data_IF_123766577240
#
_entry.id   IF_123766577240
#
_cell.length_a   1.000
_cell.length_b   1.000
_cell.length_c   1.000
_cell.angle_alpha   90.00
_cell.angle_beta   90.00
_cell.angle_gamma   90.00
#
_symmetry.space_group_name_H-M   'P 1'
#
loop_
_entity.id
_entity.type
_entity.pdbx_description
1 polymer ?
#
# COMPACT_ATOMS: atom_id res chain seq x y z
N UNK A 1 11.79 -25.45 -24.18
CA UNK A 1 10.36 -25.24 -23.80
C UNK A 1 10.03 -24.19 -23.44
N UNK A 2 8.69 -23.29 -24.59
CA UNK A 2 8.03 -22.36 -23.70
C UNK A 2 7.82 -22.21 -22.55
N UNK A 3 8.17 -20.99 -21.82
CA UNK A 3 7.94 -20.81 -19.95
C UNK A 3 6.37 -20.80 -19.98
N UNK A 4 5.43 -21.24 -19.34
CA UNK A 4 4.74 -21.32 -19.20
C UNK A 4 4.22 -20.16 -18.74
N UNK A 5 2.97 -19.34 -19.07
CA UNK A 5 2.66 -17.90 -18.19
C UNK A 5 1.13 -18.51 -17.47
N UNK A 6 1.40 -18.01 -16.07
CA UNK A 6 -0.06 -18.05 -15.31
C UNK A 6 -0.96 -16.58 -15.28
N UNK A 7 -1.71 -17.43 -15.22
CA UNK A 7 -3.11 -15.72 -15.78
C UNK A 7 -3.50 -15.96 -14.11
N UNK A 8 -3.93 -14.66 -14.09
CA UNK A 8 -4.47 -13.62 -12.63
C UNK A 8 -5.71 -13.06 -12.88
N UNK A 9 -6.32 -13.12 -12.05
CA UNK A 9 -7.41 -12.23 -11.95
C UNK A 9 -7.14 -10.81 -10.98
N UNK A 10 -7.07 -9.76 -11.11
CA UNK A 10 -6.98 -8.81 -9.67
C UNK A 10 -8.12 -8.06 -8.90
N UNK A 11 -8.23 -7.87 -8.15
CA UNK A 11 -9.63 -7.63 -7.76
C UNK A 11 -9.28 -6.48 -6.82
N UNK A 12 -10.25 -5.34 -6.86
CA UNK A 12 -9.85 -4.18 -5.58
C UNK A 12 -8.53 -3.56 -6.47
N UNK A 13 -8.24 -3.48 -7.81
CA UNK A 13 -7.12 -3.02 -8.36
C UNK A 13 -6.46 -1.80 -7.39
N UNK A 14 -7.14 -0.84 -7.24
CA UNK A 14 -7.07 0.61 -7.18
C UNK A 14 -5.96 1.00 -8.77
N UNK A 15 -5.24 1.57 -8.57
CA UNK A 15 -4.22 2.89 -9.44
C UNK A 15 -3.27 0.98 -9.63
N UNK A 16 -3.36 -0.28 -9.48
CA UNK A 16 -2.25 -1.37 -10.18
C UNK A 16 -1.07 -1.48 -9.22
N UNK A 17 -1.14 -1.04 -8.09
CA UNK A 17 0.28 -1.19 -7.18
C UNK A 17 1.02 -2.79 -7.24
N UNK A 18 -0.32 -3.50 -6.65
CA UNK A 18 -0.07 -4.59 -6.56
C UNK A 18 0.10 -5.63 -7.97
N UNK A 19 -0.97 -5.13 -8.80
CA UNK A 19 -0.71 -5.40 -10.23
C UNK A 19 0.69 -5.53 -11.03
N UNK A 20 1.08 -3.92 -10.77
CA UNK A 20 2.30 -4.14 -10.90
C UNK A 20 3.43 -4.91 -10.43
N UNK A 21 3.50 -5.29 -9.34
CA UNK A 21 4.79 -5.95 -8.54
C UNK A 21 4.27 -7.60 -8.97
N UNK A 22 3.16 -7.85 -9.30
CA UNK A 22 2.62 -9.53 -9.56
C UNK A 22 2.61 -9.52 -11.24
N UNK A 23 2.73 -8.53 -12.42
CA UNK A 23 3.46 -8.57 -13.49
C UNK A 23 4.62 -8.91 -13.63
N UNK A 24 5.55 -7.66 -12.47
CA UNK A 24 7.18 -8.02 -12.59
C UNK A 24 7.53 -9.50 -11.90
N UNK A 25 6.69 -10.27 -11.63
CA UNK A 25 7.15 -11.48 -11.16
C UNK A 25 7.06 -12.68 -12.15
N UNK A 26 6.18 -12.40 -13.36
CA UNK A 26 5.73 -13.34 -14.89
C UNK A 26 4.07 -13.36 -14.46
N UNK A 27 3.41 -12.90 -13.85
CA UNK A 27 2.17 -13.31 -14.10
C UNK A 27 1.28 -12.29 -15.24
N UNK A 28 0.38 -12.97 -15.63
CA UNK A 28 -0.62 -12.14 -16.58
C UNK A 28 -1.79 -12.03 -15.84
N UNK A 29 -1.97 -10.58 -15.88
CA UNK A 29 -3.39 -10.21 -15.63
C UNK A 29 -3.98 -10.19 -16.52
N UNK A 30 -5.46 -11.02 -16.70
CA UNK A 30 -6.30 -11.05 -17.73
C UNK A 30 -7.45 -10.13 -17.51
N UNK A 31 -7.47 -10.28 -16.04
CA UNK A 31 -8.87 -9.56 -15.80
C UNK A 31 -8.63 -8.54 -13.87
N UNK A 32 -9.10 -7.14 -14.63
CA UNK A 32 -9.29 -6.93 -13.16
C UNK A 32 -10.35 -5.53 -13.18
N UNK A 33 -10.51 -4.88 -11.84
CA UNK A 33 -11.81 -4.65 -11.14
C UNK A 33 -11.04 -3.63 -10.44
N UNK A 34 -11.80 -2.36 -10.38
CA UNK A 34 -11.81 -1.30 -9.24
C UNK A 34 -13.26 -0.36 -9.60
N UNK A 35 -13.55 -0.03 -8.39
CA UNK A 35 -15.30 0.94 -8.39
C UNK A 35 -14.75 2.56 -8.75
N UNK A 36 -13.35 3.09 -8.49
CA UNK A 36 -13.07 3.95 -8.57
C UNK A 36 -12.65 4.58 -9.86
N UNK A 37 -13.45 5.23 -10.52
CA UNK A 37 -13.17 5.67 -12.45
C UNK A 37 -11.68 6.04 -12.45
N UNK A 38 -11.59 7.25 -11.30
CA UNK A 38 -9.87 7.62 -11.53
C UNK A 38 -8.99 6.77 -11.63
N UNK A 39 -8.81 5.63 -10.51
CA UNK A 39 -8.49 4.47 -10.45
C UNK A 39 -8.45 3.96 -11.51
N UNK A 40 -9.14 3.41 -12.18
CA UNK A 40 -9.49 2.79 -13.62
C UNK A 40 -8.88 3.35 -14.43
N UNK A 41 -8.92 4.56 -14.93
CA UNK A 41 -8.13 5.64 -15.33
C UNK A 41 -6.63 5.20 -15.73
N UNK A 42 -6.07 5.77 -14.09
CA UNK A 42 -4.87 5.45 -14.16
C UNK A 42 -4.39 3.79 -14.46
N UNK A 43 -5.07 2.92 -14.02
CA UNK A 43 -4.64 1.52 -14.22
C UNK A 43 -4.64 1.43 -15.75
N UNK A 44 -5.89 2.23 -16.76
CA UNK A 44 -6.06 1.69 -18.00
C UNK A 44 -4.32 2.43 -18.56
N UNK A 45 -3.74 3.48 -18.63
CA UNK A 45 -2.57 4.05 -18.99
C UNK A 45 -1.64 3.66 -18.73
N UNK A 46 -1.48 2.81 -17.48
CA UNK A 46 -0.26 1.81 -17.24
C UNK A 46 -0.37 0.87 -17.87
N UNK A 47 -1.23 -0.16 -17.81
CA UNK A 47 -1.45 -1.61 -18.12
C UNK A 47 -2.38 -1.73 -19.19
N UNK A 48 -3.54 -1.13 -19.35
CA UNK A 48 -4.27 -1.39 -20.86
C UNK A 48 -5.60 -1.62 -20.71
N UNK A 49 -6.47 -2.41 -21.04
CA UNK A 49 -7.83 -2.31 -20.94
C UNK A 49 -8.40 -3.17 -19.67
N UNK A 50 -7.99 -4.44 -19.38
CA UNK A 50 -8.23 -5.34 -18.88
C UNK A 50 -8.67 -4.68 -17.52
N UNK A 51 -8.75 -3.56 -17.14
CA UNK A 51 -9.35 -2.98 -15.93
C UNK A 51 -10.92 -2.99 -15.95
N UNK A 52 -11.75 -3.71 -15.62
CA UNK A 52 -13.18 -3.12 -15.33
C UNK A 52 -13.39 -2.27 -14.44
N UNK A 53 -14.75 -1.33 -14.67
CA UNK A 53 -14.83 0.13 -13.79
C UNK A 53 -16.12 -0.13 -13.58
N UNK A 54 -16.26 -0.30 -12.18
CA UNK A 54 -17.26 -0.82 -10.98
C UNK A 54 -17.66 -1.62 -9.89
N UNK A 55 -18.70 -1.79 -9.09
CA UNK A 55 -18.63 -2.44 -8.32
C UNK A 55 -18.49 -4.00 -8.61
N UNK A 56 -17.65 -4.77 -7.59
CA UNK A 56 -17.29 -6.18 -7.90
C UNK A 56 -18.63 -6.72 -7.92
N UNK A 57 -19.53 -6.43 -7.28
CA UNK A 57 -21.37 -6.95 -7.05
C UNK A 57 -21.90 -7.04 -8.03
N UNK A 58 -21.63 -5.62 -9.40
CA UNK A 58 -22.60 -5.53 -10.51
C UNK A 58 -21.79 -7.12 -11.63
N UNK A 59 -20.99 -7.72 -11.02
CA UNK A 59 -20.57 -8.75 -12.41
C UNK A 59 -20.68 -10.27 -11.97
N UNK A 60 -20.98 -10.68 -12.82
CA UNK A 60 -21.36 -11.99 -12.66
C UNK A 60 -20.27 -13.03 -12.40
N UNK A 61 -19.75 -13.67 -11.06
CA UNK A 61 -18.80 -14.39 -10.98
C UNK A 61 -18.17 -15.40 -11.98
N UNK A 62 -19.23 -16.34 -12.06
CA UNK A 62 -19.12 -17.10 -13.72
C UNK A 62 -18.63 -17.33 -14.66
N UNK A 63 -19.00 -15.75 -14.79
CA UNK A 63 -18.78 -14.89 -16.18
C UNK A 63 -16.98 -14.62 -16.31
N UNK A 64 -16.80 -14.64 -15.30
CA UNK A 64 -15.04 -14.18 -15.33
C UNK A 64 -13.99 -15.30 -15.49
N UNK A 65 -12.97 -14.44 -16.48
CA UNK A 65 -12.23 -15.14 -17.39
C UNK A 65 -11.73 -16.66 -16.37
N UNK A 66 -11.48 -17.48 -16.68
CA UNK A 66 -10.46 -18.46 -16.10
C UNK A 66 -9.26 -18.39 -15.91
N UNK A 67 -8.62 -18.61 -14.09
CA UNK A 67 -7.27 -18.18 -14.03
C UNK A 67 -6.52 -19.13 -12.95
N UNK A 68 -5.47 -18.72 -13.07
CA UNK A 68 -4.62 -19.39 -11.97
C UNK A 68 -4.35 -19.41 -10.51
N UNK A 69 -4.37 -17.92 -10.13
CA UNK A 69 -4.71 -16.85 -9.55
C UNK A 69 -5.79 -15.96 -9.45
N UNK A 70 -6.31 -15.37 -8.04
CA UNK A 70 -6.87 -14.43 -7.79
C UNK A 70 -6.02 -13.64 -6.49
N UNK A 71 -5.85 -12.64 -6.96
CA UNK A 71 -5.36 -11.65 -6.04
C UNK A 71 -5.89 -10.25 -5.15
N UNK A 72 -5.82 -9.35 -4.60
CA UNK A 72 -6.46 -8.40 -4.07
C UNK A 72 -6.33 -7.68 -3.00
N UNK A 73 -7.05 -6.38 -2.60
CA UNK A 73 -7.08 -5.71 -1.09
C UNK A 73 -8.48 -5.22 -1.02
N UNK A 74 -9.50 -6.23 -0.54
CA UNK A 74 -10.73 -5.67 -0.53
C UNK A 74 -10.61 -4.46 0.29
N UNK A 75 -11.47 -3.44 0.25
CA UNK A 75 -11.29 -2.43 1.26
C UNK A 75 -12.14 -2.62 2.62
N UNK A 76 -10.90 -2.26 3.38
CA UNK A 76 -11.17 -2.85 5.31
C UNK A 76 -11.44 -1.23 6.02
N UNK A 77 -12.77 -0.71 5.43
CA UNK A 77 -12.97 0.68 6.04
C UNK A 77 -13.35 0.17 7.55
N UNK A 78 -13.88 -0.95 7.67
CA UNK A 78 -14.76 -1.43 9.19
C UNK A 78 -13.39 -1.92 9.82
N UNK A 79 -12.28 -1.71 9.19
CA UNK A 79 -11.55 -2.92 10.26
C UNK A 79 -10.14 -1.70 10.53
N UNK A 80 -9.90 -0.94 9.99
CA UNK A 80 -9.12 -0.22 9.95
C UNK A 80 -8.97 1.05 11.26
N UNK A 81 -7.31 1.46 11.42
CA UNK A 81 -7.67 2.36 12.83
C UNK A 81 -7.95 3.81 11.90
N UNK A 82 -8.02 4.11 11.30
CA UNK A 82 -8.75 5.16 10.56
C UNK A 82 -10.11 5.58 10.46
N UNK A 83 -10.59 3.92 10.41
CA UNK A 83 -12.25 3.87 10.47
C UNK A 83 -12.44 3.68 11.95
N UNK A 84 -14.09 3.74 11.47
CA UNK A 84 -14.68 3.65 13.33
C UNK A 84 -14.55 1.78 13.86
N UNK A 85 -13.82 1.24 12.99
CA UNK A 85 -12.90 -0.53 13.40
C UNK A 85 -14.38 -0.79 13.87
N UNK A 86 -15.41 -0.91 12.78
CA UNK A 86 -16.98 -1.69 12.61
C UNK A 86 -17.18 -3.16 12.08
N UNK A 87 -17.31 -4.40 12.81
CA UNK A 87 -17.16 -5.25 12.02
C UNK A 87 -18.39 -5.41 11.11
N UNK A 88 -19.28 -5.09 11.93
CA UNK A 88 -20.97 -5.00 11.25
C UNK A 88 -20.82 -3.88 9.69
N UNK A 89 -19.71 -2.89 9.41
CA UNK A 89 -19.74 -2.01 8.47
C UNK A 89 -20.10 -2.97 7.53
N UNK A 90 -20.85 -2.20 6.71
CA UNK A 90 -20.94 -3.03 5.08
C UNK A 90 -19.81 -3.48 4.50
N UNK A 91 -18.78 -2.42 4.30
CA UNK A 91 -17.69 -2.47 3.32
C UNK A 91 -16.87 -3.57 4.25
N UNK A 92 -17.47 -3.89 5.51
CA UNK A 92 -16.65 -5.14 5.86
C UNK A 92 -16.98 -6.52 5.26
N UNK A 93 -18.19 -6.50 4.35
CA UNK A 93 -18.52 -7.50 3.53
C UNK A 93 -17.57 -7.65 2.47
N UNK A 94 -17.21 -6.65 1.65
CA UNK A 94 -16.14 -7.15 0.46
C UNK A 94 -15.08 -8.19 0.57
N UNK A 95 -14.32 -8.35 1.74
CA UNK A 95 -13.67 -9.24 1.82
C UNK A 95 -14.75 -10.62 1.79
N UNK A 96 -15.73 -10.81 1.84
CA UNK A 96 -16.54 -11.74 1.68
C UNK A 96 -16.48 -11.96 -0.08
N UNK A 97 -17.06 -10.81 -0.47
CA UNK A 97 -16.55 -10.77 -2.38
C UNK A 97 -15.73 -10.92 -2.91
N UNK A 98 -14.43 -10.95 -2.00
CA UNK A 98 -13.34 -11.64 -2.70
C UNK A 98 -13.63 -13.07 -2.29
N UNK A 99 -13.71 -13.53 -0.94
CA UNK A 99 -13.60 -15.10 -1.36
C UNK A 99 -14.78 -15.62 -2.44
N UNK A 100 -16.14 -14.78 -2.26
CA UNK A 100 -16.84 -15.45 -3.31
C UNK A 100 -16.25 -15.29 -5.46
N UNK A 101 -15.45 -15.06 -5.15
CA UNK A 101 -14.68 -15.02 -6.44
C UNK A 101 -13.71 -15.92 -6.84
N UNK A 102 -13.12 -16.09 -5.87
CA UNK A 102 -12.39 -17.57 -5.31
C UNK A 102 -12.90 -18.72 -5.04
N UNK A 103 -14.25 -18.72 -4.93
CA UNK A 103 -15.48 -19.77 -4.39
C UNK A 103 -15.29 -20.42 -6.20
N UNK A 104 -16.10 -19.10 -6.95
CA UNK A 104 -16.78 -19.43 -8.33
C UNK A 104 -15.38 -19.74 -9.28
N UNK A 105 -14.57 -19.10 -8.89
CA UNK A 105 -12.86 -19.21 -10.27
C UNK A 105 -12.49 -20.36 -10.14
N UNK A 106 -12.10 -20.75 -8.61
CA UNK A 106 -11.52 -21.91 -8.07
C UNK A 106 -9.88 -22.12 -8.74
N UNK A 107 -9.05 -20.55 -8.46
CA UNK A 107 -8.10 -20.72 -8.94
C UNK A 107 -6.75 -21.97 -8.07
N UNK A 108 -5.61 -21.97 -8.66
CA UNK A 108 -5.14 -22.74 -7.58
C UNK A 108 -4.30 -22.22 -6.53
N UNK A 109 -4.27 -20.75 -6.70
CA UNK A 109 -3.43 -19.97 -5.37
C UNK A 109 -4.90 -18.79 -5.66
N UNK A 110 -5.19 -17.86 -4.17
CA UNK A 110 -5.25 -16.93 -4.14
C UNK A 110 -4.24 -16.26 -3.10
N UNK A 111 -4.13 -14.55 -3.21
CA UNK A 111 -3.13 -13.74 -2.26
C UNK A 111 -4.55 -12.64 -1.99
N UNK A 112 -4.65 -12.34 -0.80
CA UNK A 112 -5.34 -11.16 0.06
C UNK A 112 -4.66 -10.69 0.39
N UNK A 113 -4.49 -9.18 0.42
CA UNK A 113 -3.94 -8.33 1.11
C UNK A 113 -5.20 -7.02 1.90
N UNK A 114 -4.83 -7.08 3.30
CA UNK A 114 -4.96 -6.30 4.34
C UNK A 114 -4.55 -5.59 5.28
N UNK A 115 -5.60 -4.43 5.90
CA UNK A 115 -4.18 -3.99 6.90
C UNK A 115 -3.96 -4.73 8.06
N UNK A 116 -2.99 -4.25 8.80
CA UNK A 116 -2.68 -5.56 9.62
C UNK A 116 -3.75 -5.50 10.89
N UNK A 117 -4.48 -5.28 11.33
CA UNK A 117 -5.64 -5.00 12.20
C UNK A 117 -6.64 -6.16 11.74
N UNK A 118 -6.67 -6.52 10.63
CA UNK A 118 -7.58 -7.59 10.51
C UNK A 118 -6.51 -8.97 11.17
N UNK A 119 -5.40 -8.85 11.05
CA UNK A 119 -4.74 -9.94 11.55
C UNK A 119 -4.14 -10.04 12.85
N UNK A 120 -4.51 -9.03 13.03
CA UNK A 120 -3.76 -9.15 14.96
C UNK A 120 -4.61 -8.50 16.01
N UNK A 121 -5.36 -7.73 15.56
CA UNK A 121 -7.20 -7.43 16.68
C UNK A 121 -7.54 -8.44 17.20
N UNK A 122 -8.36 -8.59 18.54
CA UNK A 122 -8.87 -10.08 18.87
C UNK A 122 -10.66 -9.29 18.57
N UNK A 123 -10.98 -8.44 18.63
CA UNK A 123 -12.40 -8.02 18.06
C UNK A 123 -12.86 -8.35 16.38
N UNK A 124 -11.56 -8.59 15.05
CA UNK A 124 -11.23 -9.19 14.27
C UNK A 124 -11.32 -10.55 14.08
N UNK A 125 -11.28 -11.27 15.38
CA UNK A 125 -11.11 -13.15 15.42
C UNK A 125 -12.15 -13.68 14.82
N UNK A 126 -13.76 -12.99 15.14
CA UNK A 126 -14.76 -13.78 14.64
C UNK A 126 -14.84 -13.94 12.31
N UNK A 127 -14.79 -12.18 12.33
CA UNK A 127 -14.36 -12.30 11.12
C UNK A 127 -13.17 -12.90 10.29
N UNK A 128 -12.10 -13.05 11.11
CA UNK A 128 -10.59 -13.92 10.37
C UNK A 128 -11.34 -15.67 10.44
N UNK A 129 -11.61 -15.82 11.42
CA UNK A 129 -12.18 -16.93 11.50
C UNK A 129 -12.73 -18.45 10.44
N UNK A 130 -14.12 -16.81 10.37
CA UNK A 130 -15.32 -17.30 9.30
C UNK A 130 -14.60 -17.53 8.04
N UNK A 131 -13.66 -16.21 7.79
CA UNK A 131 -13.05 -16.43 6.51
C UNK A 131 -12.10 -17.86 6.24
N UNK A 132 -11.38 -18.22 7.18
CA UNK A 132 -10.46 -19.41 7.44
C UNK A 132 -11.17 -20.47 6.88
N UNK A 133 -12.64 -20.26 7.29
CA UNK A 133 -13.57 -21.27 7.56
C UNK A 133 -14.23 -21.83 6.00
N UNK A 134 -14.61 -20.69 5.44
CA UNK A 134 -14.83 -20.39 4.35
C UNK A 134 -13.81 -21.00 2.79
N UNK A 135 -13.05 -20.70 3.16
CA UNK A 135 -11.67 -20.96 2.51
C UNK A 135 -11.69 -22.81 2.73
N UNK A 136 -11.54 -23.00 3.86
CA UNK A 136 -11.08 -24.78 4.33
C UNK A 136 -12.31 -25.35 3.54
N UNK A 137 -14.05 -25.04 3.20
CA UNK A 137 -14.93 -25.55 2.74
C UNK A 137 -14.51 -26.06 1.56
N UNK A 138 -14.28 -24.60 0.91
CA UNK A 138 -13.78 -24.86 -0.35
C UNK A 138 -12.68 -25.68 -0.85
N UNK A 139 -11.77 -26.08 -0.01
CA UNK A 139 -11.07 -27.19 -0.09
C UNK A 139 -9.17 -26.43 -0.03
N UNK A 140 -9.38 -25.11 0.19
CA UNK A 140 -8.10 -24.27 0.71
C UNK A 140 -7.00 -24.43 1.63
N UNK A 141 -6.21 -24.71 1.74
CA UNK A 141 -4.88 -24.46 2.59
C UNK A 141 -4.50 -23.06 2.81
N UNK A 142 -5.19 -22.31 4.01
CA UNK A 142 -4.88 -20.66 4.13
C UNK A 142 -3.49 -20.27 5.33
N UNK A 143 -2.97 -19.60 4.79
CA UNK A 143 -1.79 -19.19 5.84
C UNK A 143 -2.10 -17.57 5.79
N UNK A 144 -2.11 -17.04 6.72
CA UNK A 144 -1.68 -15.14 7.10
C UNK A 144 -0.38 -14.93 7.58
N UNK A 145 -0.05 -13.73 7.50
CA UNK A 145 0.83 -13.27 7.71
C UNK A 145 1.00 -11.75 7.98
N UNK A 146 1.21 -11.06 9.35
CA UNK A 146 1.22 -9.42 8.93
C UNK A 146 2.74 -9.04 8.79
N UNK A 147 2.99 -8.82 7.53
CA UNK A 147 4.78 -8.31 6.88
C UNK A 147 4.57 -6.26 6.82
N UNK A 148 5.66 -6.33 6.99
CA UNK A 148 6.33 -4.88 7.12
C UNK A 148 6.74 -4.63 5.75
N UNK A 149 6.13 -3.87 4.80
CA UNK A 149 6.91 -3.53 3.60
C UNK A 149 8.13 -2.76 4.01
N UNK A 150 8.84 -2.36 4.19
CA UNK A 150 9.80 -1.69 4.35
C UNK A 150 11.44 -2.63 4.40
N UNK A 151 10.69 -3.92 4.67
CA UNK A 151 11.73 -5.16 4.38
C UNK A 151 11.63 -6.23 3.58
N UNK A 152 10.81 -5.23 2.29
CA UNK A 152 10.71 -5.58 1.14
C UNK A 152 11.23 -4.83 -0.21
N UNK A 153 12.35 -4.47 0.10
CA UNK A 153 12.88 -2.75 -0.66
C UNK A 153 11.97 -1.76 -1.33
N UNK A 154 11.29 -1.65 -0.10
CA UNK A 154 10.19 -0.40 0.31
C UNK A 154 10.94 0.80 0.73
N UNK A 155 10.59 1.85 0.44
CA UNK A 155 11.57 3.17 1.48
C UNK A 155 10.06 3.69 2.07
N UNK A 156 9.34 2.77 2.24
CA UNK A 156 7.98 2.93 3.31
C UNK A 156 7.84 1.74 4.34
N UNK A 157 7.55 2.19 5.93
CA UNK A 157 7.07 1.36 6.70
C UNK A 157 5.23 1.42 6.96
N UNK A 158 4.94 0.55 6.03
CA UNK A 158 3.65 -0.29 5.99
C UNK A 158 3.69 -1.61 5.98
N UNK A 159 2.97 -2.09 7.10
CA UNK A 159 2.00 -3.53 7.91
C UNK A 159 0.75 -4.02 6.69
N UNK A 160 1.32 -4.83 6.53
CA UNK A 160 -0.13 -5.34 5.83
C UNK A 160 -0.34 -6.88 6.34
N UNK A 161 -1.85 -7.11 6.40
CA UNK A 161 -1.94 -8.71 6.33
C UNK A 161 -1.49 -9.33 4.64
N UNK A 162 -1.19 -9.93 5.14
CA UNK A 162 -1.00 -11.34 3.78
C UNK A 162 -1.17 -12.39 4.17
N UNK A 163 -2.72 -12.78 3.19
CA UNK A 163 -3.47 -14.27 3.39
C UNK A 163 -3.10 -14.64 2.10
N UNK A 164 -2.30 -16.12 2.26
CA UNK A 164 -2.25 -16.62 0.97
C UNK A 164 -2.40 -18.24 1.16
N UNK A 165 -3.83 -18.63 -0.02
CA UNK A 165 -4.89 -19.88 0.37
C UNK A 165 -4.42 -21.04 -1.04
N UNK A 166 -3.78 -21.95 -0.81
CA UNK A 166 -3.33 -22.63 -1.97
C UNK A 166 -4.33 -23.55 -1.82
N UNK A 167 -5.16 -24.83 -2.78
CA UNK A 167 -6.05 -25.57 -3.43
C UNK A 167 -4.92 -26.88 -3.11
N UNK A 168 -5.49 -28.24 -1.99
CA UNK A 168 -5.24 -29.15 -1.81
C UNK A 168 -3.70 -29.43 -1.10
N UNK A 169 -3.18 -27.91 -0.79
CA UNK A 169 -1.75 -28.58 -0.73
C UNK A 169 -0.95 -27.23 0.59
N UNK A 170 -1.24 -27.46 1.90
CA UNK A 170 -1.14 -26.87 2.98
C UNK A 170 0.63 -26.59 3.14
N UNK A 171 1.29 -27.68 2.52
CA UNK A 171 2.65 -27.50 2.94
C UNK A 171 3.46 -26.48 1.96
N UNK A 172 2.83 -25.80 0.76
CA UNK A 172 3.83 -25.69 -0.51
C UNK A 172 3.38 -23.66 0.42
N UNK A 173 2.89 -23.08 1.02
CA UNK A 173 2.58 -22.11 1.10
C UNK A 173 3.73 -21.37 1.71
N UNK A 174 4.46 -20.50 1.15
CA UNK A 174 5.96 -20.14 1.69
C UNK A 174 5.53 -18.18 1.60
N UNK A 175 5.65 -17.86 2.80
CA UNK A 175 5.86 -15.88 2.57
C UNK A 175 6.85 -15.47 1.87
N UNK A 176 7.41 -14.39 1.30
CA UNK A 176 8.53 -13.76 0.77
C UNK A 176 9.69 -14.06 2.77
N UNK A 177 11.15 -13.81 1.88
CA UNK A 177 11.79 -13.47 2.61
C UNK A 177 12.54 -12.19 3.43
N UNK A 178 12.34 -11.52 3.47
CA UNK A 178 13.09 -10.02 4.48
C UNK A 178 14.18 -9.54 3.28
N UNK A 179 14.79 -8.88 2.17
CA UNK A 179 15.62 -8.63 1.84
C UNK A 179 16.95 -8.03 2.90
N UNK A 180 16.54 -7.66 3.79
CA UNK A 180 17.28 -7.50 4.52
C UNK A 180 18.30 -5.77 4.66
N UNK A 181 18.26 -5.14 3.36
CA UNK A 181 17.68 -3.93 2.96
C UNK A 181 16.61 -3.22 3.54
N UNK A 182 17.22 -1.95 4.37
CA UNK A 182 16.09 -1.00 4.82
C UNK A 182 16.51 0.31 3.76
N UNK A 183 16.37 0.97 2.98
CA UNK A 183 16.01 2.50 2.01
C UNK A 183 15.30 3.45 2.92
N UNK A 184 16.14 4.04 3.33
CA UNK A 184 15.88 5.65 3.73
C UNK A 184 15.12 6.67 3.03
N UNK A 185 13.98 7.42 3.32
CA UNK A 185 13.46 8.11 2.15
C UNK A 185 14.55 9.36 2.21
N UNK A 186 15.78 9.53 1.74
CA UNK A 186 16.71 9.92 0.92
C UNK A 186 17.05 9.93 0.06
N UNK A 187 17.53 8.39 0.21
CA UNK A 187 17.56 7.62 -0.95
C UNK A 187 17.25 8.21 -2.58
N UNK A 188 15.50 8.00 -2.11
CA UNK A 188 14.90 8.38 -2.81
C UNK A 188 14.34 9.57 -3.20
N UNK A 189 14.06 10.26 -2.32
CA UNK A 189 14.01 11.92 -3.10
C UNK A 189 14.52 13.05 -3.10
N UNK A 190 15.59 12.61 -2.83
CA UNK A 190 17.39 13.05 -3.52
C UNK A 190 17.27 12.95 -5.22
N UNK A 191 16.42 12.36 -5.66
CA UNK A 191 16.40 11.69 -6.78
C UNK A 191 15.52 12.73 -7.89
N UNK A 192 14.36 13.57 -7.10
CA UNK A 192 14.06 15.09 -7.53
C UNK A 192 14.14 16.28 -7.85
N UNK A 193 13.92 16.87 -8.45
CA UNK A 193 13.93 18.51 -9.19
C UNK A 193 13.31 18.84 -8.11
N UNK A 194 13.59 20.72 -8.19
CA UNK A 194 12.38 21.26 -7.20
C UNK A 194 10.43 20.94 -7.52
N UNK A 195 10.02 21.01 -6.36
CA UNK A 195 8.89 20.78 -6.53
C UNK A 195 7.95 21.84 -7.65
N UNK A 196 7.66 21.09 -8.56
CA UNK A 196 6.96 21.81 -9.34
C UNK A 196 7.95 21.78 -11.24
N UNK A 197 9.34 21.22 -10.59
CA UNK A 197 9.78 21.17 -11.95
C UNK A 197 9.78 20.06 -12.50
N UNK A 198 10.51 19.78 -13.51
CA UNK A 198 11.26 18.59 -14.30
C UNK A 198 10.52 17.47 -13.58
N UNK A 199 11.02 16.53 -12.73
CA UNK A 199 10.41 15.25 -12.70
C UNK A 199 9.31 15.38 -11.66
N UNK A 200 9.56 16.39 -10.78
CA UNK A 200 8.87 17.07 -9.31
C UNK A 200 7.45 17.31 -9.62
N UNK A 201 6.49 16.65 -9.74
CA UNK A 201 4.91 17.13 -10.09
C UNK A 201 3.51 16.70 -8.82
N UNK A 202 2.76 17.69 -9.34
CA UNK A 202 2.43 17.64 -8.12
C UNK A 202 2.59 18.08 -6.75
N UNK A 203 3.23 19.43 -6.76
CA UNK A 203 3.14 20.25 -5.26
C UNK A 203 1.68 20.35 -4.60
N UNK A 204 1.53 20.15 -3.00
CA UNK A 204 1.30 20.41 -2.03
C UNK A 204 1.23 21.63 -1.60
N UNK A 205 0.67 22.30 -1.83
CA UNK A 205 0.63 24.03 -1.42
C UNK A 205 -0.19 24.42 0.26
N UNK A 206 -0.75 23.05 1.00
CA UNK A 206 -1.50 23.35 2.28
C UNK A 206 -0.64 23.70 2.90
N UNK A 207 -0.65 24.87 3.79
CA UNK A 207 0.36 25.66 4.96
C UNK A 207 0.32 24.43 6.05
N UNK A 208 1.67 25.09 6.23
CA UNK A 208 2.15 23.94 7.59
C UNK A 208 1.78 25.15 8.73
N UNK A 209 1.07 24.60 9.96
CA UNK A 209 1.34 25.66 10.91
C UNK A 209 1.86 25.21 12.51
N UNK A 210 2.21 25.71 13.26
CA UNK A 210 2.55 24.75 14.66
C UNK A 210 1.09 24.52 15.30
N UNK A 211 1.04 23.25 15.91
CA UNK A 211 0.01 23.06 16.73
C UNK A 211 -0.24 23.94 17.69
N UNK A 212 -1.52 24.52 17.97
CA UNK A 212 -1.57 25.21 19.35
C UNK A 212 -1.90 24.08 20.66
N UNK A 213 -1.86 22.82 20.67
CA UNK A 213 -1.62 21.86 21.48
C UNK A 213 -1.00 20.70 20.85
N UNK A 214 0.37 20.49 20.90
CA UNK A 214 1.39 19.67 20.32
C UNK A 214 1.35 18.43 21.18
N UNK A 215 1.07 17.52 20.32
CA UNK A 215 1.22 16.10 21.15
C UNK A 215 2.78 15.74 20.99
N UNK A 216 3.25 15.53 22.05
CA UNK A 216 4.84 15.19 22.08
C UNK A 216 5.15 14.10 22.08
N UNK A 217 6.74 13.24 21.74
CA UNK A 217 6.82 11.86 21.41
C UNK A 217 8.28 11.65 21.78
N UNK A 218 8.69 11.24 21.90
CA UNK A 218 10.75 11.03 22.29
C UNK A 218 11.34 11.43 21.11
N UNK A 219 10.69 11.32 19.66
CA UNK A 219 11.14 12.14 18.78
C UNK A 219 10.41 13.22 17.60
N UNK A 220 11.10 14.16 17.09
CA UNK A 220 10.52 15.06 16.65
C UNK A 220 9.61 14.45 15.71
N UNK A 221 9.46 13.29 14.60
CA UNK A 221 9.23 12.82 13.92
C UNK A 221 8.19 11.83 13.85
N UNK A 222 7.42 11.50 15.28
CA UNK A 222 6.60 10.71 16.04
C UNK A 222 5.41 11.46 16.58
N UNK A 223 5.85 12.66 16.53
CA UNK A 223 5.00 13.82 17.38
C UNK A 223 3.59 14.25 16.36
N UNK A 224 2.64 15.16 16.96
CA UNK A 224 1.79 16.42 16.03
C UNK A 224 2.60 17.50 16.59
N UNK A 225 3.51 17.99 16.33
CA UNK A 225 3.70 19.52 16.72
C UNK A 225 3.31 20.33 15.82
N UNK A 226 2.19 20.17 14.56
CA UNK A 226 1.78 20.92 13.20
C UNK A 226 0.09 20.14 13.32
N UNK A 227 -0.18 21.33 12.89
CA UNK A 227 -1.79 21.41 12.57
C UNK A 227 -1.80 20.27 11.28
N UNK A 228 -3.43 19.63 11.12
CA UNK A 228 -3.65 19.32 10.18
C UNK A 228 -3.77 17.43 9.90
N UNK A 229 -2.40 16.90 10.94
CA UNK A 229 -2.07 15.75 10.88
C UNK A 229 -0.93 14.89 10.15
N UNK A 230 -0.67 15.70 9.28
CA UNK A 230 0.66 15.43 8.49
C UNK A 230 1.71 15.61 9.08
N UNK A 231 2.83 14.37 8.89
CA UNK A 231 3.63 14.47 9.91
C UNK A 231 5.17 14.79 9.39
N UNK A 232 6.56 15.01 9.86
CA UNK A 232 7.17 15.28 9.38
C UNK A 232 8.11 13.86 8.62
N UNK A 233 8.57 13.77 7.25
CA UNK A 233 9.29 12.74 7.30
C UNK A 233 10.88 12.48 7.59
N UNK A 234 11.17 11.76 8.65
CA UNK A 234 12.54 11.31 9.17
C UNK A 234 13.07 10.85 7.79
N UNK A 235 13.98 11.27 7.02
CA UNK A 235 14.86 11.29 5.80
C UNK A 235 15.91 10.37 6.15
N UNK A 236 16.64 9.71 7.00
CA UNK A 236 17.63 9.22 7.36
C UNK A 236 17.27 7.54 7.57
N UNK A 237 15.83 7.28 7.38
CA UNK A 237 14.16 6.14 7.77
C UNK A 237 13.46 5.98 6.80
N UNK A 238 13.05 5.23 6.28
CA UNK A 238 12.22 4.32 5.54
C UNK A 238 10.70 5.58 6.20
N UNK A 239 10.02 6.08 5.27
CA UNK A 239 9.33 6.85 5.79
C UNK A 239 7.99 6.06 6.33
N UNK A 240 7.24 6.98 7.43
CA UNK A 240 5.95 6.18 7.57
C UNK A 240 5.14 5.67 7.23
N UNK A 241 3.65 4.95 6.79
CA UNK A 241 2.59 4.75 6.50
C UNK A 241 2.11 6.19 6.02
N UNK A 242 1.76 6.41 4.43
CA UNK A 242 1.48 7.16 3.52
C UNK A 242 0.16 7.28 3.64
N UNK A 243 -0.89 7.93 4.13
CA UNK A 243 -2.06 7.73 4.11
C UNK A 243 -2.68 8.22 2.75
N UNK A 244 -4.34 7.31 2.39
CA UNK A 244 -5.07 7.80 1.48
C UNK A 244 -6.14 9.52 1.49
N UNK A 245 -5.27 9.38 2.53
CA UNK A 245 -6.15 11.42 3.20
C UNK A 245 -5.12 12.61 2.85
N UNK A 246 -4.08 12.25 2.40
CA UNK A 246 -3.07 13.10 1.50
C UNK A 246 -3.64 14.03 0.61
N UNK A 247 -3.03 14.99 -0.17
CA UNK A 247 -3.53 16.10 -0.38
C UNK A 247 -3.78 17.44 -0.09
N UNK A 248 -3.85 17.59 1.11
CA UNK A 248 -3.86 18.74 2.05
C UNK A 248 -3.30 18.57 3.22
N UNK A 249 -4.01 19.10 4.32
CA UNK A 249 -3.30 19.11 5.53
C UNK A 249 -2.38 18.14 6.27
N UNK A 250 -3.43 17.04 5.60
CA UNK A 250 -2.68 15.42 5.80
C UNK A 250 -1.13 14.96 5.00
N UNK A 251 -0.67 15.54 4.02
CA UNK A 251 0.51 15.25 3.28
C UNK A 251 1.58 15.27 4.41
N UNK A 252 2.04 14.43 4.22
CA UNK A 252 3.87 14.38 5.28
C UNK A 252 4.21 15.49 4.77
N UNK A 253 5.42 15.89 5.14
CA UNK A 253 6.28 17.09 4.79
C UNK A 253 7.72 16.63 5.19
N UNK A 254 8.96 17.62 4.59
CA UNK A 254 10.21 17.21 4.88
C UNK A 254 11.25 18.66 4.90
N UNK A 255 12.31 18.61 5.47
CA UNK A 255 13.27 19.90 5.41
C UNK A 255 13.89 19.39 4.06
N UNK A 256 13.88 20.15 3.27
CA UNK A 256 14.44 20.66 1.93
C UNK A 256 15.97 20.60 2.55
N UNK A 257 16.66 21.24 3.59
CA UNK A 257 18.08 21.47 3.53
C UNK A 257 18.46 19.93 3.99
N UNK A 258 17.91 19.53 5.08
CA UNK A 258 18.73 18.20 5.43
C UNK A 258 18.48 17.07 4.67
N UNK A 259 17.65 17.50 3.15
CA UNK A 259 17.54 16.40 1.78
C UNK A 259 18.45 16.97 1.41
N UNK A 260 19.38 18.32 0.87
CA UNK A 260 20.69 18.63 0.42
C UNK A 260 22.15 18.36 1.59
N UNK A 261 21.83 18.60 2.50
CA UNK A 261 23.08 18.52 3.61
C UNK A 261 22.46 17.67 4.59
N UNK A 262 22.91 16.77 5.14
CA UNK A 262 22.05 15.62 6.51
C UNK A 262 22.95 16.35 7.86
N UNK A 263 24.39 17.16 7.30
CA UNK A 263 24.72 17.52 8.53
C UNK A 263 23.95 19.46 8.92
N UNK A 264 23.04 19.81 8.00
CA UNK A 264 22.27 21.05 8.13
C UNK A 264 21.84 20.95 9.98
N UNK A 265 21.51 22.12 10.69
CA UNK A 265 20.82 22.36 11.30
C UNK A 265 19.25 21.44 11.58
N UNK A 266 18.92 20.53 12.24
CA UNK A 266 17.52 20.22 12.01
C UNK A 266 16.59 21.30 13.22
N UNK A 267 16.15 21.91 12.45
CA UNK A 267 15.10 22.73 12.76
C UNK A 267 13.65 22.13 13.81
N UNK A 268 13.68 21.15 13.02
CA UNK A 268 12.43 20.44 13.59
C UNK A 268 13.12 19.82 14.93
N UNK A 269 14.27 19.32 14.94
CA UNK A 269 14.27 18.94 16.22
C UNK A 269 14.26 19.66 17.31
N UNK A 270 15.09 20.75 17.19
CA UNK A 270 15.22 22.54 17.34
C UNK A 270 13.88 22.85 18.35
N UNK A 271 12.58 22.77 17.22
CA UNK A 271 11.33 23.15 17.63
C UNK A 271 10.85 22.09 19.06
N UNK A 272 11.24 20.88 18.62
CA UNK A 272 10.07 19.80 19.67
C UNK A 272 11.14 19.93 20.75
N UNK A 273 12.48 20.73 20.95
CA UNK A 273 13.05 20.12 22.29
C UNK A 273 12.63 21.79 22.61
N UNK A 274 12.67 22.66 22.28
CA UNK A 274 11.33 24.26 22.63
C UNK A 274 9.95 23.51 23.68
N UNK A 275 9.31 23.12 22.70
CA UNK A 275 7.83 22.48 23.28
C UNK A 275 8.58 21.10 24.18
N UNK A 276 9.28 20.88 24.34
CA UNK A 276 9.31 19.92 25.92
C UNK A 276 10.11 20.54 26.75
N UNK A 277 10.14 21.60 26.64
CA UNK A 277 10.90 22.41 27.83
C UNK A 277 9.60 23.43 28.27
N UNK A 278 8.14 23.08 27.79
CA UNK A 278 7.26 23.86 27.65
C UNK A 278 7.13 25.17 27.09
N UNK A 279 7.75 25.54 26.41
CA UNK A 279 8.02 26.63 25.53
C UNK A 279 6.51 26.63 24.71
N UNK A 280 5.71 27.76 24.24
CA UNK A 280 4.25 27.54 23.40
C UNK A 280 5.25 28.22 21.89
N UNK A 281 4.69 27.18 20.96
CA UNK A 281 5.02 26.84 19.72
C UNK A 281 4.39 27.25 19.07
N UNK A 282 2.81 27.64 19.45
CA UNK A 282 2.04 27.59 18.12
C UNK A 282 2.11 29.00 17.73
N UNK A 283 2.97 30.07 17.75
CA UNK A 283 2.79 31.51 17.27
C UNK A 283 4.12 31.59 16.87
N UNK A 284 4.68 29.91 16.51
CA UNK A 284 6.20 29.86 15.51
C UNK A 284 6.09 30.31 13.94
N UNK A 285 6.43 30.62 13.42
CA UNK A 285 6.76 31.04 11.87
C UNK A 285 7.58 29.51 11.37
N UNK A 286 6.91 28.50 10.21
CA UNK A 286 7.30 27.54 9.36
C UNK A 286 8.22 28.27 8.51
N UNK A 287 9.43 27.77 8.98
CA UNK A 287 10.04 28.17 7.34
C UNK A 287 9.44 27.45 6.03
N UNK A 288 9.96 28.56 5.27
CA UNK A 288 9.54 27.82 3.53
C UNK A 288 10.26 26.73 3.40
N UNK A 289 11.52 26.38 4.14
CA UNK A 289 12.50 25.05 3.54
C UNK A 289 11.62 23.83 4.54
N UNK A 290 10.71 24.28 4.90
CA UNK A 290 9.61 22.52 5.22
C UNK A 290 8.44 23.21 4.62
N UNK A 291 8.71 21.86 3.76
CA UNK A 291 7.60 21.87 2.69
C UNK A 291 7.10 20.26 2.33
N UNK A 292 5.41 20.67 2.25
CA UNK A 292 5.06 18.93 1.63
C UNK A 292 5.71 18.42 0.57
N UNK A 293 5.59 17.01 0.28
CA UNK A 293 6.17 15.80 -0.29
C UNK A 293 5.03 16.57 -1.64
N UNK A 294 5.17 16.07 -3.10
CA UNK A 294 4.99 16.40 -3.94
C UNK A 294 4.29 14.78 -4.19
N UNK A 295 3.18 14.69 -5.48
CA UNK A 295 2.67 13.67 -5.85
C UNK A 295 3.80 12.39 -6.20
N UNK A 296 4.96 12.91 -7.11
CA UNK A 296 6.05 12.15 -7.74
C UNK A 296 7.04 11.78 -6.51
N UNK A 297 6.80 12.68 -5.18
CA UNK A 297 7.72 12.16 -3.94
C UNK A 297 7.30 10.96 -3.34
N UNK A 298 5.93 11.15 -3.39
CA UNK A 298 4.86 10.26 -2.58
C UNK A 298 4.96 8.74 -3.19
N UNK A 299 4.50 8.83 -4.69
CA UNK A 299 4.69 7.69 -5.56
C UNK A 299 5.76 6.83 -5.39
N UNK A 300 7.09 7.70 -5.36
CA UNK A 300 8.27 7.01 -5.31
C UNK A 300 8.51 6.42 -3.57
N UNK A 301 8.16 7.22 -3.26
CA UNK A 301 8.19 6.47 -1.37
C UNK A 301 7.18 5.48 -1.27
N UNK A 302 6.15 5.34 -2.14
CA UNK A 302 5.55 4.29 -1.90
C UNK A 302 6.23 2.91 -2.93
N UNK A 303 7.03 3.20 -3.74
CA UNK A 303 7.88 2.47 -4.53
C UNK A 303 7.38 1.82 -6.04
N UNK A 304 6.42 3.21 -6.38
CA UNK A 304 6.44 3.54 -7.72
C UNK A 304 7.25 3.99 -8.62
N UNK A 305 7.55 3.36 -9.86
CA UNK A 305 8.56 3.96 -10.72
C UNK A 305 8.39 5.24 -11.41
N UNK A 306 9.00 5.87 -11.55
CA UNK A 306 8.76 7.37 -11.94
C UNK A 306 7.58 8.12 -13.25
N UNK A 307 8.13 6.74 -13.98
CA UNK A 307 7.42 6.82 -15.53
C UNK A 307 5.61 6.37 -15.00
N UNK A 308 5.53 6.09 -13.85
CA UNK A 308 4.11 6.01 -13.60
C UNK A 308 3.33 6.63 -13.49
N UNK A 309 2.36 6.65 -14.31
CA UNK A 309 1.30 7.86 -14.57
C UNK A 309 0.07 7.70 -13.47
N UNK A 310 -0.22 8.58 -12.81
CA UNK A 310 -1.54 8.97 -11.90
C UNK A 310 -2.36 9.70 -12.58
N UNK A 311 -3.42 9.32 -13.16
CA UNK A 311 -4.85 10.08 -13.89
C UNK A 311 -5.60 10.57 -12.29
N UNK A 312 -6.50 11.79 -12.92
CA UNK A 312 -7.36 12.89 -11.82
C UNK A 312 -6.56 13.74 -11.00
N UNK A 313 -7.61 14.77 -10.56
CA UNK A 313 -6.78 15.64 -9.92
C UNK A 313 -6.00 15.61 -8.58
N UNK A 314 -4.62 15.85 -8.02
CA UNK A 314 -3.70 15.64 -7.48
C UNK A 314 -4.25 15.13 -6.11
N UNK A 315 -5.53 15.45 -5.51
CA UNK A 315 -6.03 14.76 -4.21
C UNK A 315 -6.30 13.37 -4.86
N UNK A 316 -7.15 13.34 -6.41
CA UNK A 316 -7.16 11.58 -6.55
C UNK A 316 -6.17 10.92 -6.68
N UNK A 317 -4.94 11.63 -7.43
CA UNK A 317 -3.17 10.84 -7.26
C UNK A 317 -2.29 10.68 -5.75
N UNK A 318 -2.94 11.29 -4.67
CA UNK A 318 -2.50 11.53 -3.61
C UNK A 318 -3.02 10.48 -2.90
N UNK A 319 -4.77 10.19 -3.16
CA UNK A 319 -5.68 8.61 -2.88
C UNK A 319 -5.33 7.90 -3.42
N UNK A 320 -4.67 7.43 -4.77
CA UNK A 320 -3.92 6.24 -5.25
C UNK A 320 -2.87 5.91 -4.74
N UNK A 321 -2.23 6.59 -4.36
CA UNK A 321 -0.79 6.59 -3.91
C UNK A 321 -0.83 5.59 -2.32
N UNK A 322 -1.67 6.03 -1.47
CA UNK A 322 -2.03 5.95 -0.47
C UNK A 322 -2.42 5.05 0.00
N UNK A 323 -3.31 4.31 -0.96
CA UNK A 323 -4.47 3.39 -0.94
C UNK A 323 -3.49 2.08 -1.70
N UNK A 324 -2.75 2.27 -2.41
CA UNK A 324 -1.85 0.92 -2.82
C UNK A 324 -0.94 0.27 -2.27
N UNK A 325 -0.95 -0.87 -2.67
CA UNK A 325 0.30 -1.73 -1.72
C UNK A 325 1.45 -1.23 -2.83
N UNK A 326 2.40 -1.48 -2.16
CA UNK A 326 3.76 -0.88 -2.51
C UNK A 326 3.92 -2.16 -3.77
N UNK A 327 4.73 -1.20 -5.35
CA UNK A 327 5.01 -2.08 -5.91
C UNK A 327 6.02 -3.08 -5.68
N UNK A 328 7.49 -2.68 -4.93
CA UNK A 328 8.16 -3.69 -4.14
C UNK A 328 8.00 -4.90 -3.82
N UNK A 329 7.08 -4.41 -2.48
CA UNK A 329 6.45 -5.36 -1.71
C UNK A 329 5.70 -6.50 -2.38
N UNK A 330 4.45 -6.18 -3.11
CA UNK A 330 4.36 -6.98 -4.16
C UNK A 330 4.87 -8.13 -5.08
N UNK A 331 6.06 -7.39 -5.54
CA UNK A 331 6.61 -7.98 -6.27
C UNK A 331 7.46 -9.27 -5.29
N UNK A 332 7.61 -8.81 -4.79
CA UNK A 332 8.09 -10.16 -3.52
C UNK A 332 7.13 -11.29 -3.09
N UNK A 333 5.91 -10.91 -2.78
CA UNK A 333 5.23 -11.56 -2.21
C UNK A 333 4.61 -12.27 -3.70
N UNK A 334 4.64 -11.76 -5.03
CA UNK A 334 4.13 -12.47 -5.54
C UNK A 334 5.38 -13.78 -6.55
N UNK A 335 6.42 -13.27 -6.52
CA UNK A 335 7.92 -14.07 -6.80
C UNK A 335 7.75 -15.27 -5.84
N UNK A 336 7.25 -14.83 -4.35
CA UNK A 336 6.84 -16.51 -3.82
C UNK A 336 5.91 -17.25 -4.08
N UNK A 337 4.87 -16.58 -4.47
CA UNK A 337 3.66 -17.59 -4.93
C UNK A 337 4.16 -18.45 -6.33
N UNK A 338 4.93 -17.24 -7.62
CA UNK A 338 5.40 -18.23 -8.21
C UNK A 338 6.17 -19.37 -8.08
N UNK A 339 7.25 -19.18 -7.08
CA UNK A 339 7.66 -20.55 -6.87
C UNK A 339 6.97 -21.70 -6.49
N UNK A 340 5.77 -21.50 -5.90
CA UNK A 340 4.71 -22.61 -5.50
C UNK A 340 4.14 -22.80 -7.12
N UNK A 341 3.77 -22.22 -7.83
CA UNK A 341 3.81 -22.72 -9.22
C UNK A 341 4.50 -23.24 -9.64
N UNK A 342 5.71 -22.89 -9.52
CA UNK A 342 7.10 -23.91 -10.26
C UNK A 342 6.80 -25.16 -9.69
N UNK A 343 7.28 -25.01 -8.43
CA UNK A 343 7.25 -26.51 -7.56
C UNK A 343 6.02 -27.33 -7.76
N UNK A 344 5.21 -26.83 -8.48
CA UNK A 344 3.67 -28.40 -8.00
C UNK A 344 3.74 -28.14 -9.84
N UNK A 345 4.03 -27.86 -10.56
CA UNK A 345 4.28 -27.77 -12.08
C UNK A 345 5.57 -28.88 -12.16
N UNK A 346 6.65 -29.10 -11.30
CA UNK A 346 7.97 -29.69 -11.64
C UNK A 346 7.33 -31.25 -10.57
N UNK A 347 6.00 -31.30 -9.68
CA UNK A 347 5.73 -32.61 -9.42
C UNK A 347 4.72 -32.89 -10.68
N UNK A 348 4.37 -32.72 -11.05
CA UNK A 348 3.57 -33.06 -11.89
C UNK A 348 3.81 -33.15 -13.48
N UNK A 349 5.25 -33.04 -13.54
CA UNK A 349 5.90 -33.73 -14.85
C UNK A 349 6.86 -34.76 -14.31
N UNK A 350 7.30 -34.94 -12.94
CA UNK A 350 7.93 -36.20 -12.59
C UNK A 350 6.95 -37.43 -12.33
#
# INVERSE_FOLDING_TARGET
MKKKVYTAISLFSGAGGMDLGFRKAGFKVVWANDFNAKACETYRTNFGDEIHCGSIMDFDYDSLPECDLVFGGPPCQGFSVAGKMDPDDPRSKLVFEFQKVVAAKRPYCFVMENVAALGRLEKFATVRQKLLDEYARLGYAVRFEVLDSQRYATPQRRERLIMIGVRDAVETIRFPKPTGRSIPAREVLHRFDEPGTGNNQGACEARISCAKAPVLRASPYAGMLFNGMGRPIDLDRPCQTLPASMGGNKTPFIDTRLLKDPKADDWLAGLHAKALKGTDISHVAVPSFIRRITVSEAAALQGFPQDFMFCGSRCDQYRQIGNSVPPPFARHIAAAVMKMFMARDAVATS
#
